data_IF_904279486499
#
_entry.id   IF_904279486499
#
_cell.length_a   1.000
_cell.length_b   1.000
_cell.length_c   1.000
_cell.angle_alpha   90.00
_cell.angle_beta   90.00
_cell.angle_gamma   90.00
#
_symmetry.space_group_name_H-M   'P 1'
#
loop_
_entity.id
_entity.type
_entity.pdbx_description
1 polymer ?
#
# COMPACT_ATOMS: atom_id res chain seq x y z
N UNK A 1 -17.90 16.83 29.89
CA UNK A 1 -16.86 17.72 28.60
C UNK A 1 -16.32 16.27 27.85
N UNK A 2 -16.25 16.71 26.55
CA UNK A 2 -16.04 15.56 25.47
C UNK A 2 -14.71 15.97 25.50
N UNK A 3 -13.37 15.35 25.83
CA UNK A 3 -11.91 16.11 25.72
C UNK A 3 -11.55 15.82 23.99
N UNK A 4 -10.81 17.07 23.82
CA UNK A 4 -10.42 16.96 22.16
C UNK A 4 -9.18 16.65 22.21
N UNK A 5 -8.69 15.92 21.36
CA UNK A 5 -7.23 15.31 21.31
C UNK A 5 -6.75 16.33 20.02
N UNK A 6 -5.99 17.25 20.32
CA UNK A 6 -4.57 17.64 19.64
C UNK A 6 -3.95 17.10 18.79
N UNK A 7 -4.12 16.75 17.35
CA UNK A 7 -2.80 16.27 16.91
C UNK A 7 -2.42 17.13 15.44
N UNK A 8 -1.18 16.85 15.18
CA UNK A 8 0.05 17.83 14.34
C UNK A 8 -0.13 16.68 12.97
N UNK A 9 0.05 16.71 11.67
CA UNK A 9 -0.11 15.98 11.10
C UNK A 9 0.60 16.77 9.85
N UNK A 10 1.32 15.64 9.08
CA UNK A 10 1.90 16.04 7.60
C UNK A 10 1.12 15.00 6.35
N UNK A 11 0.33 15.43 5.72
CA UNK A 11 -0.32 14.66 4.89
C UNK A 11 0.21 14.11 3.36
N UNK A 12 0.72 13.48 2.71
CA UNK A 12 1.20 13.16 1.71
C UNK A 12 0.41 12.13 0.61
N UNK A 13 1.20 11.70 -0.63
CA UNK A 13 0.61 10.94 -1.56
C UNK A 13 1.52 10.53 -2.40
N UNK A 14 1.11 9.30 -2.96
CA UNK A 14 1.81 7.84 -3.74
C UNK A 14 0.83 7.93 -4.79
N UNK A 15 1.13 8.30 -5.76
CA UNK A 15 0.48 8.20 -6.98
C UNK A 15 -1.62 8.66 -6.50
N UNK A 16 -1.91 9.20 -6.00
CA UNK A 16 -2.97 9.30 -5.08
C UNK A 16 -3.72 8.62 -3.82
N UNK A 17 -2.97 7.55 -3.68
CA UNK A 17 -3.30 6.61 -2.86
C UNK A 17 -2.11 7.83 -1.08
N UNK A 18 -3.43 8.46 -0.45
CA UNK A 18 -2.77 9.19 0.52
C UNK A 18 -2.48 8.65 2.04
N UNK A 19 -1.52 9.27 2.38
CA UNK A 19 -1.13 8.63 3.56
C UNK A 19 -0.56 10.07 4.48
N UNK A 20 -1.22 9.69 5.80
CA UNK A 20 -0.74 10.92 7.15
C UNK A 20 0.00 10.42 8.26
N UNK A 21 0.93 11.22 8.05
CA UNK A 21 2.06 11.52 9.58
C UNK A 21 1.55 11.19 10.38
N UNK A 22 1.76 10.68 11.77
CA UNK A 22 1.50 12.03 13.42
C UNK A 22 2.42 11.30 14.19
N UNK A 23 2.61 11.96 15.24
CA UNK A 23 3.76 11.60 16.27
C UNK A 23 2.82 10.93 17.10
N UNK A 24 3.09 9.65 17.36
CA UNK A 24 2.81 8.49 18.35
C UNK A 24 2.37 9.21 19.70
N UNK A 25 2.99 10.01 20.42
CA UNK A 25 2.78 10.61 21.65
C UNK A 25 1.79 11.49 22.13
N UNK A 26 1.62 11.86 20.57
CA UNK A 26 0.04 12.65 20.71
C UNK A 26 -0.92 12.31 21.24
N UNK A 27 -1.31 11.24 20.93
CA UNK A 27 -2.23 9.80 20.91
C UNK A 27 -1.98 8.72 22.05
N UNK A 28 -2.58 8.56 23.00
CA UNK A 28 -2.77 7.68 24.16
C UNK A 28 -2.81 6.39 23.19
N UNK A 29 -1.64 4.90 23.30
CA UNK A 29 -1.82 3.72 23.11
C UNK A 29 -3.28 3.17 22.46
N UNK A 30 -4.20 3.17 23.85
CA UNK A 30 -5.41 2.86 23.88
C UNK A 30 -6.23 3.28 22.89
N UNK A 31 -6.12 4.21 21.99
CA UNK A 31 -6.68 5.59 21.28
C UNK A 31 -6.15 5.48 19.80
N UNK A 32 -5.04 5.11 19.48
CA UNK A 32 -3.92 4.84 18.28
C UNK A 32 -5.06 4.72 17.08
N UNK A 33 -5.48 3.51 17.06
CA UNK A 33 -6.62 2.94 16.12
C UNK A 33 -7.78 3.66 15.66
N UNK A 34 -8.50 4.25 17.09
CA UNK A 34 -10.05 4.58 16.85
C UNK A 34 -9.60 6.16 16.45
N UNK A 35 -8.40 6.83 17.15
CA UNK A 35 -8.18 8.17 16.62
C UNK A 35 -7.57 8.56 15.00
N UNK A 36 -6.99 7.47 15.05
CA UNK A 36 -6.26 7.34 12.93
C UNK A 36 -7.58 7.12 12.18
N UNK A 37 -8.09 6.59 12.21
CA UNK A 37 -9.70 5.83 11.90
C UNK A 37 -10.39 7.39 11.73
N UNK A 38 -10.76 8.05 13.02
CA UNK A 38 -11.26 9.76 12.66
C UNK A 38 -10.27 10.34 11.59
N UNK A 39 -9.12 10.39 11.75
CA UNK A 39 -8.61 11.64 11.24
C UNK A 39 -8.55 10.74 9.64
N UNK A 40 -8.53 9.82 9.05
CA UNK A 40 -8.66 9.45 7.68
C UNK A 40 -10.10 9.41 7.54
N UNK A 41 -11.45 9.46 8.13
CA UNK A 41 -12.62 9.83 7.29
C UNK A 41 -13.07 11.37 7.61
N UNK A 42 -14.37 11.56 6.14
CA UNK A 42 -14.46 13.11 6.75
C UNK A 42 -15.87 13.00 7.71
N UNK A 43 -15.45 14.62 8.24
CA UNK A 43 -14.69 15.71 7.28
C UNK A 43 -13.60 16.02 7.41
N UNK A 44 -12.59 15.31 8.47
CA UNK A 44 -11.45 15.53 8.98
C UNK A 44 -10.46 15.44 8.25
N UNK A 45 -9.07 14.72 7.83
CA UNK A 45 -8.21 15.13 7.23
C UNK A 45 -7.99 14.25 6.18
N UNK A 46 -8.83 13.52 5.88
CA UNK A 46 -9.05 12.16 4.65
C UNK A 46 -7.89 11.87 4.60
N UNK A 47 -7.86 10.66 4.40
CA UNK A 47 -6.56 9.81 3.77
C UNK A 47 -7.21 7.83 3.86
N UNK A 48 -6.15 7.05 3.30
CA UNK A 48 -5.92 5.87 3.31
C UNK A 48 -5.35 5.05 3.97
N UNK A 49 -4.25 5.24 4.92
CA UNK A 49 -3.54 5.24 5.87
C UNK A 49 -2.91 6.01 6.58
N UNK A 50 -3.43 6.03 7.79
CA UNK A 50 -2.03 6.72 8.56
C UNK A 50 -1.11 5.96 9.58
N UNK A 51 0.40 6.75 8.72
CA UNK A 51 1.41 6.24 9.76
C UNK A 51 1.88 7.14 10.88
N UNK A 52 1.65 6.13 12.49
CA UNK A 52 2.15 6.64 13.78
C UNK A 52 3.53 6.28 14.24
N UNK A 53 3.89 7.37 13.68
CA UNK A 53 5.83 7.66 14.11
C UNK A 53 5.58 7.42 15.96
N UNK A 54 6.78 6.71 16.42
CA UNK A 54 7.18 6.12 17.42
C UNK A 54 8.60 6.34 17.57
N UNK A 55 8.91 6.36 18.97
CA UNK A 55 10.95 6.55 19.23
C UNK A 55 10.97 4.71 18.29
N UNK A 56 11.97 4.47 17.35
CA UNK A 56 12.87 3.56 17.18
C UNK A 56 12.95 2.30 18.48
N UNK A 57 13.37 1.37 18.23
CA UNK A 57 13.29 0.29 19.79
C UNK A 57 14.30 -0.87 19.19
N UNK A 58 14.60 -0.72 17.73
CA UNK A 58 15.92 -2.30 17.28
C UNK A 58 16.98 -1.07 16.64
N UNK A 59 17.16 -0.23 16.77
CA UNK A 59 18.20 0.41 16.11
C UNK A 59 17.73 0.77 14.63
N UNK A 60 16.86 1.28 14.36
CA UNK A 60 16.28 1.90 13.51
C UNK A 60 16.33 3.24 13.40
N UNK A 61 15.91 4.62 12.48
CA UNK A 61 16.16 5.74 12.50
C UNK A 61 14.97 6.03 13.37
N UNK A 62 13.72 5.46 13.12
CA UNK A 62 11.85 5.63 13.50
C UNK A 62 11.45 4.22 13.39
N UNK A 63 10.39 4.38 14.55
CA UNK A 63 9.38 3.57 14.13
C UNK A 63 7.96 3.27 13.89
N UNK A 64 7.07 2.99 12.55
CA UNK A 64 6.12 3.50 12.56
C UNK A 64 5.13 2.00 12.80
N UNK A 65 3.77 2.70 13.44
CA UNK A 65 2.89 1.82 13.06
C UNK A 65 1.71 2.06 11.83
N UNK A 66 1.39 1.31 11.40
CA UNK A 66 0.46 1.58 9.91
C UNK A 66 -0.67 1.00 10.45
N UNK A 67 -1.80 1.87 10.41
CA UNK A 67 -3.11 2.17 10.68
C UNK A 67 -4.17 2.23 9.09
N UNK A 68 -4.95 0.99 8.40
CA UNK A 68 -5.58 1.34 7.43
C UNK A 68 -6.99 1.90 8.08
N UNK A 69 -7.64 2.59 6.79
CA UNK A 69 -9.26 3.20 6.90
C UNK A 69 -10.18 2.25 6.51
N UNK A 70 -9.51 1.41 5.84
CA UNK A 70 -10.60 -0.23 5.40
C UNK A 70 -11.02 -0.77 6.30
N UNK A 71 -9.24 -1.35 6.99
CA UNK A 71 -9.32 -2.32 7.91
C UNK A 71 -9.42 -2.36 9.31
N UNK A 72 -9.53 -0.67 9.32
CA UNK A 72 -9.20 -0.22 11.22
C UNK A 72 -9.20 -0.58 11.54
N UNK A 73 -7.61 -1.25 11.44
CA UNK A 73 -6.51 -1.93 12.29
C UNK A 73 -5.46 -2.00 12.04
N UNK A 74 -4.28 -2.08 12.27
CA UNK A 74 -2.89 -2.28 12.20
C UNK A 74 -2.25 -3.16 11.08
N UNK A 75 -2.27 -2.38 9.86
CA UNK A 75 -1.80 -3.46 9.30
C UNK A 75 0.15 -2.88 8.94
N UNK A 76 0.50 -4.34 8.60
CA UNK A 76 2.50 -4.68 8.81
C UNK A 76 3.23 -4.11 8.21
N UNK A 77 2.87 -3.55 6.58
CA UNK A 77 3.73 -2.62 5.67
C UNK A 77 2.50 -1.53 5.04
N UNK A 78 3.03 -0.69 4.37
CA UNK A 78 2.41 -0.21 3.64
C UNK A 78 3.65 0.18 2.44
N UNK A 79 3.38 -0.25 0.92
CA UNK A 79 4.42 0.63 0.45
C UNK A 79 4.43 2.06 -0.62
N UNK A 80 2.76 2.25 -0.19
CA UNK A 80 2.67 3.93 -0.20
C UNK A 80 3.49 4.62 1.06
N UNK A 81 3.68 4.35 1.83
CA UNK A 81 3.90 5.24 3.46
C UNK A 81 5.22 4.76 3.07
N UNK A 82 6.04 4.20 2.91
CA UNK A 82 7.53 4.00 2.80
C UNK A 82 8.19 5.17 1.63
N UNK A 83 7.26 5.40 0.56
CA UNK A 83 7.93 6.36 -0.41
C UNK A 83 7.20 7.90 0.26
N UNK A 84 6.56 8.12 0.61
CA UNK A 84 5.95 9.38 1.50
C UNK A 84 6.61 9.99 2.40
N UNK A 85 7.25 8.94 3.36
CA UNK A 85 7.91 9.04 4.74
C UNK A 85 9.34 10.14 4.42
N UNK A 86 10.00 9.94 3.38
CA UNK A 86 11.34 10.30 3.18
C UNK A 86 11.13 11.69 2.74
N UNK A 87 10.19 11.98 2.08
CA UNK A 87 9.91 13.36 1.37
C UNK A 87 8.83 14.18 2.57
N UNK A 88 8.46 13.88 3.53
CA UNK A 88 7.93 14.26 4.67
C UNK A 88 9.05 15.03 5.67
N UNK A 89 9.87 14.00 5.97
CA UNK A 89 11.14 14.13 6.68
C UNK A 89 11.62 15.54 5.70
N UNK A 90 12.19 15.30 4.09
CA UNK A 90 13.11 16.32 4.07
C UNK A 90 11.86 18.00 3.77
N UNK A 91 10.96 17.77 3.60
CA UNK A 91 9.84 18.62 2.96
C UNK A 91 9.23 19.67 3.79
N UNK A 92 9.45 18.59 5.42
CA UNK A 92 8.74 19.22 6.47
C UNK A 92 9.78 19.27 8.03
N UNK A 93 9.11 19.81 9.10
CA UNK A 93 10.32 19.53 10.60
C UNK A 93 9.55 18.02 10.88
N UNK A 94 8.41 16.82 10.21
CA UNK A 94 8.55 15.96 11.18
C UNK A 94 9.41 15.47 11.36
N UNK A 95 10.87 14.91 10.98
CA UNK A 95 11.83 14.18 11.24
C UNK A 95 12.39 14.99 12.36
N UNK A 96 12.58 16.27 12.99
CA UNK A 96 13.15 17.10 13.41
C UNK A 96 13.19 16.20 14.92
N UNK A 97 11.76 15.42 15.25
CA UNK A 97 11.76 14.54 16.47
C UNK A 97 12.41 13.43 16.71
N UNK A 98 12.62 13.02 15.50
CA UNK A 98 13.14 11.72 15.55
C UNK A 98 14.96 11.85 15.49
N UNK A 99 15.60 13.47 15.66
CA UNK A 99 17.01 13.47 15.30
C UNK A 99 17.63 13.26 13.66
N UNK A 100 16.73 13.14 13.07
CA UNK A 100 16.28 13.33 11.74
C UNK A 100 16.28 14.07 10.66
N UNK A 101 17.22 15.21 10.49
CA UNK A 101 17.61 16.37 9.26
C UNK A 101 16.88 16.56 7.77
N UNK A 102 16.95 17.78 7.41
CA UNK A 102 16.58 17.29 6.01
C UNK A 102 17.09 17.01 4.92
N UNK A 103 18.39 16.39 5.37
CA UNK A 103 18.94 15.80 3.98
C UNK A 103 20.05 14.50 4.87
N UNK A 104 19.54 13.53 4.15
CA UNK A 104 19.46 12.01 4.54
C UNK A 104 19.81 11.49 3.61
N UNK A 105 20.49 10.15 3.02
CA UNK A 105 20.12 8.98 2.20
C UNK A 105 19.66 8.32 2.14
N UNK A 106 20.09 7.60 3.59
CA UNK A 106 19.04 6.25 3.65
C UNK A 106 18.41 6.37 5.02
N UNK A 107 17.29 5.59 5.23
CA UNK A 107 16.41 5.92 6.25
C UNK A 107 16.16 4.19 7.28
N UNK A 108 16.20 3.95 8.03
CA UNK A 108 15.94 2.43 8.66
C UNK A 108 14.79 2.48 9.38
N UNK A 109 13.76 2.15 8.61
CA UNK A 109 12.14 2.32 8.88
C UNK A 109 11.78 0.60 10.34
N UNK A 110 11.69 1.27 10.93
CA UNK A 110 11.49 -0.10 11.79
C UNK A 110 9.52 -0.18 11.40
N UNK A 111 9.46 -1.17 11.01
CA UNK A 111 7.46 -1.63 11.21
C UNK A 111 7.25 -3.21 12.07
N UNK A 112 6.43 -3.19 11.55
CA UNK A 112 5.44 -4.63 12.23
C UNK A 112 6.35 -6.00 11.83
N UNK A 113 6.24 -5.54 10.12
CA UNK A 113 7.98 -6.76 9.15
C UNK A 113 8.86 -6.98 9.67
N UNK A 114 9.23 -5.70 10.48
CA UNK A 114 10.93 -5.23 10.79
C UNK A 114 11.77 -4.25 10.08
N UNK A 115 13.02 -3.99 10.05
CA UNK A 115 13.45 -3.01 9.81
C UNK A 115 13.80 -3.07 8.21
N UNK A 116 13.09 -1.70 7.57
CA UNK A 116 12.95 -1.51 6.09
C UNK A 116 13.98 -0.78 5.89
N UNK A 117 14.92 -0.60 4.87
CA UNK A 117 15.92 0.48 4.76
C UNK A 117 15.26 0.65 3.24
N UNK A 118 15.72 2.44 3.19
CA UNK A 118 14.69 3.33 2.40
C UNK A 118 16.24 4.20 2.55
N UNK A 119 16.61 4.04 0.66
CA UNK A 119 17.75 4.53 0.23
C UNK A 119 17.07 5.95 -1.13
N UNK A 120 17.26 7.03 -0.44
CA UNK A 120 17.18 8.33 -0.97
C UNK A 120 18.25 9.18 -2.09
N UNK A 121 17.79 9.26 -3.18
CA UNK A 121 18.29 9.61 -4.39
C UNK A 121 17.78 10.66 -4.80
N UNK A 122 19.27 11.60 -5.38
CA UNK A 122 18.30 13.11 -5.97
C UNK A 122 18.99 12.60 -7.20
N UNK A 123 17.87 12.81 -8.39
CA UNK A 123 17.84 12.63 -10.32
C UNK A 123 16.77 13.70 -10.97
N UNK A 124 17.32 14.16 -11.43
CA UNK A 124 16.98 16.23 -12.35
C UNK A 124 16.02 16.78 -11.44
N UNK A 125 16.62 16.61 -10.61
CA UNK A 125 16.07 17.79 -9.81
C UNK A 125 14.28 17.28 -8.15
N UNK A 126 14.64 15.90 -8.44
CA UNK A 126 13.49 15.14 -7.98
C UNK A 126 13.98 14.40 -7.06
N UNK A 127 13.72 13.94 -5.66
CA UNK A 127 13.60 13.15 -5.01
C UNK A 127 12.97 11.89 -5.21
N UNK A 128 13.67 10.82 -5.47
CA UNK A 128 13.60 9.37 -5.59
C UNK A 128 13.85 8.49 -4.20
N UNK A 129 12.83 7.62 -3.72
CA UNK A 129 13.21 6.89 -2.42
C UNK A 129 12.87 5.38 -3.28
N UNK A 130 13.79 4.51 -3.03
CA UNK A 130 14.03 3.06 -3.24
C UNK A 130 13.64 2.37 -1.85
N UNK A 131 12.61 1.82 -1.54
CA UNK A 131 12.61 1.23 -0.61
C UNK A 131 12.31 -0.47 -0.84
N UNK A 132 13.57 -1.24 0.19
CA UNK A 132 14.22 -2.12 0.35
C UNK A 132 12.30 -3.73 0.38
N UNK A 133 12.14 -3.79 -0.07
CA UNK A 133 10.70 -5.08 -0.60
C UNK A 133 11.09 -6.25 0.50
N UNK A 134 11.91 -6.58 0.15
CA UNK A 134 12.56 -7.54 0.04
C UNK A 134 12.13 -8.55 1.73
N UNK A 135 11.79 -8.27 2.62
CA UNK A 135 11.09 -8.50 3.69
C UNK A 135 9.59 -8.45 3.43
N UNK A 136 8.42 -8.14 3.13
CA UNK A 136 7.63 -8.12 2.33
C UNK A 136 7.29 -9.76 1.32
N UNK A 137 8.77 -9.25 0.46
CA UNK A 137 8.84 -10.40 -0.47
C UNK A 137 8.53 -12.41 0.40
N UNK A 138 9.47 -11.79 1.40
CA UNK A 138 9.62 -12.89 2.12
C UNK A 138 7.85 -13.68 3.06
N UNK A 139 7.74 -12.38 3.17
CA UNK A 139 6.22 -12.32 3.84
C UNK A 139 5.38 -12.94 2.81
N UNK A 140 5.45 -12.74 2.00
CA UNK A 140 4.54 -13.20 0.73
C UNK A 140 4.55 -14.84 0.53
N UNK A 141 5.80 -15.06 0.35
CA UNK A 141 6.30 -16.79 0.15
C UNK A 141 5.93 -17.38 1.49
N UNK A 142 6.11 -16.79 2.57
CA UNK A 142 5.82 -17.75 3.80
C UNK A 142 4.29 -17.78 3.71
N UNK A 143 3.21 -16.98 3.53
CA UNK A 143 1.95 -16.91 3.40
C UNK A 143 1.87 -17.72 2.04
N UNK A 144 2.34 -17.92 1.24
CA UNK A 144 1.96 -19.01 0.08
C UNK A 144 1.98 -18.42 -1.12
N UNK A 145 2.92 -19.21 -2.29
CA UNK A 145 2.79 -18.27 -3.54
C UNK A 145 2.09 -19.49 -4.47
N UNK A 146 0.69 -19.86 -4.74
CA UNK A 146 0.54 -20.95 -5.80
C UNK A 146 -0.54 -20.80 -6.73
N UNK A 147 -0.69 -21.16 -7.89
CA UNK A 147 -1.34 -20.90 -9.03
C UNK A 147 -3.09 -21.78 -8.23
N UNK A 148 -4.24 -20.43 -8.59
CA UNK A 148 -5.48 -20.51 -8.08
C UNK A 148 -6.37 -20.37 -9.41
N UNK A 149 -7.30 -21.41 -9.30
CA UNK A 149 -8.62 -21.05 -10.74
C UNK A 149 -10.02 -20.43 -9.74
N UNK A 150 -10.25 -19.01 -9.74
CA UNK A 150 -11.36 -18.51 -9.36
C UNK A 150 -12.45 -18.32 -10.16
N UNK A 151 -13.37 -18.08 -9.83
CA UNK A 151 -14.72 -17.96 -11.11
C UNK A 151 -14.53 -18.09 -12.63
N UNK A 152 -13.91 -19.30 -13.01
CA UNK A 152 -13.21 -19.51 -13.80
C UNK A 152 -12.35 -18.95 -14.62
N UNK A 153 -11.54 -17.71 -13.84
CA UNK A 153 -10.10 -17.23 -14.09
C UNK A 153 -8.87 -18.20 -13.55
N UNK A 154 -7.89 -18.71 -13.88
CA UNK A 154 -6.60 -18.45 -13.76
C UNK A 154 -5.77 -17.14 -12.85
N UNK A 155 -5.76 -17.34 -11.35
CA UNK A 155 -5.01 -16.29 -11.26
C UNK A 155 -3.75 -16.81 -10.03
N UNK A 156 -3.01 -15.88 -9.51
CA UNK A 156 -2.04 -16.48 -8.53
C UNK A 156 -2.75 -15.89 -7.36
N UNK A 157 -2.19 -16.69 -6.00
CA UNK A 157 -2.73 -16.57 -4.88
C UNK A 157 -0.77 -15.78 -4.43
N UNK A 158 -0.71 -14.35 -3.76
CA UNK A 158 0.43 -14.29 -3.67
C UNK A 158 0.33 -13.66 -2.26
N UNK A 159 0.66 -14.54 -1.06
CA UNK A 159 0.53 -14.38 0.51
C UNK A 159 -1.20 -13.39 0.50
N UNK A 160 -1.18 -12.18 0.98
CA UNK A 160 -2.45 -11.45 0.93
C UNK A 160 -3.39 -11.37 -0.53
N UNK A 161 -2.87 -11.49 -1.46
CA UNK A 161 -3.21 -10.95 -2.48
C UNK A 161 -3.90 -11.75 -3.65
N UNK A 162 -4.64 -11.85 -4.15
CA UNK A 162 -5.26 -12.72 -5.39
C UNK A 162 -4.30 -11.66 -6.40
N UNK A 163 -3.55 -12.04 -7.31
CA UNK A 163 -3.30 -11.36 -8.70
C UNK A 163 -3.88 -11.75 -9.88
N UNK A 164 -4.25 -10.93 -10.81
CA UNK A 164 -4.36 -11.81 -12.00
C UNK A 164 -3.68 -11.02 -12.93
N UNK A 165 -4.37 -11.59 -14.46
CA UNK A 165 -3.98 -10.82 -15.70
C UNK A 165 -5.21 -10.10 -15.94
N UNK A 166 -5.68 -9.02 -16.55
CA UNK A 166 -7.01 -8.47 -16.69
C UNK A 166 -7.34 -8.83 -18.31
N UNK A 167 -5.82 -9.00 -19.22
CA UNK A 167 -6.36 -9.87 -20.39
C UNK A 167 -6.90 -11.54 -20.35
N UNK A 168 -6.64 -12.33 -19.13
CA UNK A 168 -7.10 -13.42 -19.07
C UNK A 168 -8.89 -12.92 -18.49
N UNK A 169 -9.33 -12.11 -17.71
CA UNK A 169 -10.37 -11.58 -17.42
C UNK A 169 -11.28 -11.56 -18.65
N UNK A 170 -10.73 -10.59 -19.35
CA UNK A 170 -11.09 -10.14 -20.66
C UNK A 170 -11.78 -11.50 -21.54
N UNK A 171 -10.55 -12.52 -21.40
CA UNK A 171 -10.71 -13.30 -22.19
C UNK A 171 -11.85 -14.57 -21.91
N UNK A 172 -12.20 -14.40 -20.59
CA UNK A 172 -13.34 -14.98 -19.98
C UNK A 172 -14.66 -14.57 -20.45
N UNK A 173 -14.79 -13.18 -20.07
CA UNK A 173 -15.68 -12.24 -19.86
C UNK A 173 -16.14 -11.36 -20.96
N UNK A 174 -15.50 -11.53 -21.63
CA UNK A 174 -15.08 -10.53 -22.57
C UNK A 174 -15.04 -8.90 -22.67
N UNK A 175 -15.60 -8.32 -23.27
CA UNK A 175 -15.14 -6.64 -23.37
C UNK A 175 -15.69 -6.13 -21.57
N UNK A 176 -14.76 -5.83 -21.03
CA UNK A 176 -14.88 -5.31 -19.79
C UNK A 176 -14.06 -4.26 -19.45
N UNK A 177 -14.27 -2.88 -18.99
CA UNK A 177 -13.40 -2.11 -18.58
C UNK A 177 -12.73 -2.46 -17.19
N UNK A 178 -11.39 -2.93 -16.92
CA UNK A 178 -10.97 -2.83 -15.45
C UNK A 178 -10.28 -2.03 -15.21
N UNK A 179 -10.06 -1.07 -15.70
CA UNK A 179 -9.17 0.30 -15.22
C UNK A 179 -10.30 1.77 -14.56
N UNK A 180 -11.22 1.61 -15.06
CA UNK A 180 -12.52 2.16 -14.62
C UNK A 180 -13.60 1.46 -13.66
N UNK A 181 -13.33 0.07 -13.75
CA UNK A 181 -13.71 -0.83 -12.95
C UNK A 181 -15.46 -0.22 -12.97
N UNK A 182 -16.27 -0.40 -14.06
CA UNK A 182 -17.43 -0.78 -14.15
C UNK A 182 -18.22 -1.51 -13.83
N UNK A 183 -19.62 -1.05 -13.83
CA UNK A 183 -20.60 -2.03 -13.08
C UNK A 183 -20.74 -3.99 -13.44
N UNK A 184 -20.51 -3.82 -14.39
CA UNK A 184 -19.90 -5.46 -15.08
C UNK A 184 -18.24 -6.01 -14.63
N UNK A 185 -17.54 -5.14 -14.24
CA UNK A 185 -16.33 -5.57 -13.84
C UNK A 185 -16.04 -5.57 -12.23
N UNK A 186 -17.04 -4.90 -11.87
CA UNK A 186 -17.20 -4.74 -10.32
C UNK A 186 -18.11 -6.13 -10.25
N UNK A 187 -18.76 -6.10 -10.57
CA UNK A 187 -19.75 -7.39 -10.47
C UNK A 187 -18.69 -9.06 -10.25
N UNK A 188 -18.05 -9.03 -11.43
CA UNK A 188 -17.00 -9.55 -12.19
C UNK A 188 -16.11 -10.02 -11.05
N UNK A 189 -15.35 -9.06 -10.24
CA UNK A 189 -14.22 -8.97 -9.10
C UNK A 189 -14.73 -9.36 -7.97
N UNK A 190 -16.31 -8.74 -7.54
CA UNK A 190 -16.88 -9.68 -6.45
C UNK A 190 -17.44 -11.25 -6.44
N UNK A 191 -17.66 -11.60 -7.80
CA UNK A 191 -17.66 -13.00 -8.24
C UNK A 191 -16.70 -13.76 -7.78
N UNK A 192 -15.39 -12.96 -7.90
CA UNK A 192 -13.61 -13.79 -7.80
C UNK A 192 -13.51 -13.49 -6.33
N UNK A 193 -13.51 -12.76 -5.63
CA UNK A 193 -13.62 -12.44 -4.19
C UNK A 193 -14.53 -12.98 -3.67
N UNK A 194 -15.53 -13.75 -4.04
CA UNK A 194 -16.70 -14.90 -3.57
C UNK A 194 -16.00 -16.25 -3.15
N UNK A 195 -15.80 -16.39 -4.26
CA UNK A 195 -15.02 -18.19 -4.49
C UNK A 195 -13.88 -17.88 -3.92
N UNK A 196 -12.97 -17.04 -4.21
CA UNK A 196 -11.63 -17.22 -3.57
C UNK A 196 -12.15 -17.60 -1.59
N UNK A 197 -12.70 -16.68 -1.40
CA UNK A 197 -13.09 -16.84 0.03
C UNK A 197 -13.99 -17.77 0.60
N UNK A 198 -14.47 -18.07 -0.38
CA UNK A 198 -15.27 -19.98 -0.58
C UNK A 198 -14.28 -20.87 -0.57
N UNK A 199 -13.11 -20.85 -0.88
CA UNK A 199 -11.73 -21.93 -0.79
C UNK A 199 -11.15 -22.06 0.76
N UNK A 200 -11.51 -20.94 1.32
CA UNK A 200 -10.93 -20.63 2.41
C UNK A 200 -8.90 -20.76 2.83
N UNK A 201 -8.86 -20.07 1.58
CA UNK A 201 -7.03 -19.99 1.11
C UNK A 201 -6.60 -19.03 2.13
N UNK A 202 -7.55 -17.66 2.56
CA UNK A 202 -7.07 -16.88 3.07
C UNK A 202 -8.35 -16.76 4.54
N UNK A 203 -7.13 -16.47 5.77
CA UNK A 203 -8.13 -15.94 6.96
C UNK A 203 -8.81 -14.87 7.56
N UNK A 204 -8.38 -13.95 6.19
CA UNK A 204 -9.49 -13.28 6.52
C UNK A 204 -10.71 -12.56 5.30
N UNK A 205 -11.84 -12.59 5.48
CA UNK A 205 -12.70 -12.56 4.20
C UNK A 205 -12.24 -11.01 3.25
N UNK A 206 -12.29 -10.59 1.63
CA UNK A 206 -11.70 -9.50 1.35
C UNK A 206 -10.55 -9.96 1.14
N UNK A 207 -9.84 -10.84 0.16
CA UNK A 207 -8.68 -10.42 -0.71
C UNK A 207 -8.65 -9.28 -1.50
N UNK A 208 -7.29 -9.25 -1.04
CA UNK A 208 -6.91 -7.46 -1.50
C UNK A 208 -6.41 -8.09 -3.51
N UNK A 209 -6.94 -7.47 -4.28
CA UNK A 209 -6.77 -7.81 -5.59
C UNK A 209 -5.44 -6.84 -6.33
N UNK A 210 -4.98 -7.38 -7.12
CA UNK A 210 -3.95 -6.88 -8.10
C UNK A 210 -4.56 -7.20 -9.47
N UNK A 211 -4.80 -6.27 -10.46
CA UNK A 211 -5.01 -6.70 -11.69
C UNK A 211 -3.71 -5.64 -12.34
N UNK A 212 -3.36 -6.61 -13.05
CA UNK A 212 -2.25 -6.29 -14.37
C UNK A 212 -2.63 -6.74 -15.66
N UNK A 213 -1.64 -5.63 -16.49
CA UNK A 213 -1.60 -6.13 -18.28
C UNK A 213 -0.25 -6.22 -18.59
N UNK A 214 0.28 -6.66 -18.91
CA UNK A 214 1.48 -5.82 -19.70
C UNK A 214 1.48 -5.48 -21.12
N UNK A 215 2.33 -4.92 -21.12
CA UNK A 215 2.42 -4.51 -22.87
C UNK A 215 2.48 -5.03 -23.65
N UNK A 216 2.19 -5.34 -24.94
CA UNK A 216 2.18 -6.36 -25.77
C UNK A 216 3.87 -5.94 -26.29
N UNK A 217 4.55 -4.79 -26.55
CA UNK A 217 5.36 -4.59 -27.38
C UNK A 217 6.84 -4.65 -26.02
N UNK A 218 6.18 -4.51 -24.74
CA UNK A 218 7.30 -4.54 -23.75
C UNK A 218 6.89 -5.32 -22.71
N UNK A 219 7.41 -6.36 -22.58
CA UNK A 219 7.42 -7.59 -21.50
C UNK A 219 7.97 -6.94 -20.07
N UNK A 220 8.24 -5.93 -19.76
CA UNK A 220 8.74 -5.24 -18.43
C UNK A 220 8.15 -4.30 -18.45
N UNK A 221 7.10 -3.77 -19.21
CA UNK A 221 6.39 -2.58 -18.70
C UNK A 221 4.53 -2.88 -18.81
N UNK A 222 4.04 -2.20 -17.92
CA UNK A 222 2.32 -2.79 -18.29
C UNK A 222 1.75 -1.74 -17.21
N UNK A 223 0.57 -2.08 -16.74
CA UNK A 223 -0.58 -1.12 -16.46
C UNK A 223 -0.86 -2.17 -15.19
N UNK A 224 -1.62 -1.32 -13.98
CA UNK A 224 -2.23 -2.10 -12.65
C UNK A 224 -3.57 -1.25 -12.56
N UNK A 225 -4.17 -1.84 -11.91
CA UNK A 225 -5.23 -1.44 -11.22
C UNK A 225 -5.23 -2.47 -10.11
N UNK A 226 -5.60 -1.80 -8.53
CA UNK A 226 -5.59 -2.42 -7.75
C UNK A 226 -7.20 -1.83 -6.89
N UNK A 227 -8.11 -2.98 -7.30
CA UNK A 227 -9.44 -3.24 -6.65
C UNK A 227 -9.93 -3.23 -5.32
N UNK A 228 -9.14 -2.75 -4.57
CA UNK A 228 -8.52 -2.86 -3.07
C UNK A 228 -9.99 -3.49 -2.49
N UNK A 229 -10.47 -4.50 -2.09
CA UNK A 229 -11.87 -4.52 -1.21
C UNK A 229 -13.16 -4.05 -2.37
N UNK A 230 -13.40 -5.00 -3.41
CA UNK A 230 -14.59 -4.99 -4.72
C UNK A 230 -15.52 -4.81 -3.80
N UNK A 231 -15.85 -5.30 -2.59
CA UNK A 231 -17.32 -5.10 -1.71
C UNK A 231 -17.28 -3.99 -1.41
N UNK A 232 -16.48 -3.08 -0.83
CA UNK A 232 -16.53 -1.49 -0.61
C UNK A 232 -16.80 -0.36 -1.35
N UNK A 233 -16.62 -1.10 -2.80
CA UNK A 233 -16.60 -0.32 -4.13
C UNK A 233 -15.17 0.97 -3.99
N UNK A 234 -14.23 0.04 -3.25
CA UNK A 234 -12.14 1.37 -3.39
C UNK A 234 -11.71 0.68 -4.50
N UNK A 235 -11.06 1.79 -5.09
CA UNK A 235 -10.00 1.27 -6.10
C UNK A 235 -9.51 2.27 -5.35
N UNK A 236 -7.90 1.61 -4.94
CA UNK A 236 -6.83 2.21 -4.98
C UNK A 236 -5.90 2.99 -6.25
N UNK A 237 -5.37 3.97 -5.79
CA UNK A 237 -5.21 4.37 -7.14
C UNK A 237 -3.81 4.01 -7.60
N UNK A 238 -2.98 3.60 -6.30
CA UNK A 238 -1.61 2.95 -6.85
C UNK A 238 -1.40 2.48 -4.98
N UNK A 239 -0.67 0.87 -5.32
CA UNK A 239 -0.33 0.00 -3.95
C UNK A 239 1.04 -0.59 -4.29
N UNK A 240 1.93 -0.21 -3.49
CA UNK A 240 3.47 -0.56 -3.63
C UNK A 240 3.64 -2.05 -3.43
N UNK A 241 2.65 -2.86 -2.43
CA UNK A 241 2.40 -3.95 -1.90
C UNK A 241 1.84 -4.70 -2.95
N UNK A 242 0.80 -4.25 -3.22
CA UNK A 242 0.18 -4.71 -4.57
C UNK A 242 0.86 -4.94 -5.82
N UNK A 243 1.60 -4.06 -6.09
CA UNK A 243 2.84 -4.32 -7.54
C UNK A 243 3.84 -5.12 -7.23
N UNK A 244 4.20 -5.17 -5.73
CA UNK A 244 4.95 -6.19 -5.72
C UNK A 244 5.26 -7.36 -5.72
N UNK A 245 3.42 -8.01 -5.32
CA UNK A 245 2.93 -9.32 -5.40
C UNK A 245 2.65 -9.44 -7.13
N UNK A 246 2.36 -8.22 -7.96
CA UNK A 246 2.02 -8.69 -8.97
C UNK A 246 4.06 -9.23 -9.67
N UNK A 247 4.55 -8.61 -8.82
CA UNK A 247 6.01 -8.65 -9.56
C UNK A 247 6.62 -10.51 -9.27
N UNK A 248 6.34 -10.53 -7.77
CA UNK A 248 5.95 -12.24 -7.76
C UNK A 248 5.46 -13.18 -8.40
N UNK A 249 4.12 -12.72 -8.94
CA UNK A 249 3.48 -13.35 -9.97
C UNK A 249 3.84 -13.33 -11.31
N UNK A 250 4.58 -12.68 -11.67
CA UNK A 250 5.37 -12.33 -12.64
C UNK A 250 6.48 -13.58 -12.80
N UNK A 251 7.60 -13.29 -12.11
CA UNK A 251 8.74 -14.58 -11.99
C UNK A 251 7.73 -15.94 -11.54
N UNK A 252 6.86 -16.44 -10.69
CA UNK A 252 6.50 -17.62 -10.68
C UNK A 252 5.78 -17.93 -11.65
N UNK A 253 5.09 -17.19 -12.53
CA UNK A 253 4.47 -17.82 -13.92
C UNK A 253 5.79 -18.17 -14.78
N UNK A 254 6.84 -17.91 -15.07
CA UNK A 254 8.52 -17.48 -15.47
C UNK A 254 7.67 -16.59 -16.89
N UNK A 255 7.35 -15.67 -16.56
CA UNK A 255 6.80 -14.25 -17.38
C UNK A 255 8.30 -13.35 -17.11
N UNK A 256 9.66 -13.78 -16.38
CA UNK A 256 10.53 -12.55 -16.20
C UNK A 256 11.76 -13.66 -16.08
N UNK A 257 12.80 -13.51 -16.73
CA UNK A 257 14.12 -14.37 -16.55
C UNK A 257 14.63 -14.18 -15.44
N UNK A 258 15.31 -15.16 -14.98
CA UNK A 258 16.55 -15.18 -13.51
C UNK A 258 17.18 -14.11 -14.08
N UNK A 259 17.89 -13.54 -12.45
CA UNK A 259 18.69 -12.91 -12.74
C UNK A 259 18.05 -11.21 -12.37
N UNK A 260 18.76 -10.14 -12.20
CA UNK A 260 19.02 -8.46 -11.95
C UNK A 260 17.32 -8.09 -12.86
N UNK A 261 16.41 -7.88 -12.84
CA UNK A 261 14.96 -7.65 -14.08
C UNK A 261 14.32 -6.16 -13.18
N UNK A 262 13.96 -4.82 -13.86
CA UNK A 262 13.55 -4.18 -13.48
C UNK A 262 11.81 -4.09 -14.24
N UNK A 263 10.82 -3.93 -13.89
CA UNK A 263 9.54 -3.77 -14.05
C UNK A 263 9.11 -2.37 -13.97
N UNK A 264 7.99 -2.20 -15.05
CA UNK A 264 7.18 -0.77 -15.04
C UNK A 264 5.77 -1.01 -14.98
N UNK A 265 5.14 -0.38 -14.00
CA UNK A 265 3.95 -0.53 -13.97
C UNK A 265 3.42 1.26 -13.79
N UNK A 266 2.51 1.34 -14.88
CA UNK A 266 1.34 2.49 -14.83
C UNK A 266 0.11 2.64 -13.97
N UNK A 267 0.41 2.89 -13.02
CA UNK A 267 -1.11 3.56 -12.32
C UNK A 267 -2.48 4.42 -12.95
N UNK A 268 -3.27 3.66 -12.84
CA UNK A 268 -4.60 4.22 -12.89
C UNK A 268 -4.98 6.04 -12.26
N UNK A 269 -4.01 6.23 -11.11
CA UNK A 269 -4.21 6.88 -10.51
C UNK A 269 -4.65 8.54 -11.18
N UNK A 270 -3.92 8.72 -12.12
CA UNK A 270 -3.64 9.53 -13.40
C UNK A 270 -4.97 10.89 -13.57
N UNK A 271 -6.04 10.49 -14.20
CA UNK A 271 -6.57 11.47 -14.50
C UNK A 271 -7.26 12.58 -13.58
N UNK A 272 -7.15 12.51 -12.42
CA UNK A 272 -7.18 13.37 -11.17
C UNK A 272 -5.86 14.28 -10.71
N UNK A 273 -4.54 13.64 -11.55
CA UNK A 273 -3.43 14.16 -11.35
C UNK A 273 -2.24 14.04 -12.37
N UNK A 274 -3.20 14.47 -13.42
CA UNK A 274 -2.75 14.52 -15.05
C UNK A 274 -1.39 13.78 -15.55
N UNK A 275 -2.20 12.44 -15.61
CA UNK A 275 -1.34 11.62 -16.69
C UNK A 275 -0.87 10.09 -15.48
N UNK A 276 -0.55 8.75 -15.67
CA UNK A 276 -0.29 7.94 -15.85
C UNK A 276 1.29 8.13 -14.35
N UNK A 277 1.10 7.56 -14.13
CA UNK A 277 2.19 7.43 -12.51
C UNK A 277 3.25 5.94 -12.70
N UNK A 278 3.92 6.21 -12.67
CA UNK A 278 4.72 4.96 -13.05
C UNK A 278 5.76 4.20 -11.49
N UNK A 279 5.41 3.31 -11.12
CA UNK A 279 5.85 2.64 -10.49
C UNK A 279 7.00 1.48 -10.84
N UNK A 280 8.27 1.29 -10.45
CA UNK A 280 9.61 0.49 -10.75
C UNK A 280 9.89 -0.35 -9.65
N UNK A 281 9.93 -1.27 -10.34
CA UNK A 281 10.46 -2.44 -9.20
C UNK A 281 11.63 -2.81 -9.81
N UNK A 282 13.00 -3.07 -8.86
CA UNK A 282 13.68 -3.82 -9.10
C UNK A 282 14.14 -4.97 -8.49
N UNK A 283 13.94 -6.27 -9.05
CA UNK A 283 14.03 -7.42 -8.58
C UNK A 283 15.53 -7.96 -8.67
N UNK A 284 15.83 -9.10 -8.17
CA UNK A 284 16.43 -10.46 -8.15
C UNK A 284 15.68 -11.69 -8.39
N UNK A 285 15.21 -12.67 -9.42
CA UNK A 285 15.19 -13.56 -9.36
C UNK A 285 15.85 -14.87 -9.36
N UNK A 286 15.97 -15.72 -8.96
CA UNK A 286 16.18 -16.94 -9.15
C UNK A 286 15.79 -17.61 -8.96
N UNK A 287 15.68 -19.08 -9.68
CA UNK A 287 14.78 -20.34 -10.05
C UNK A 287 13.02 -19.91 -9.93
N UNK A 288 12.95 -18.78 -10.55
CA UNK A 288 11.86 -18.14 -11.17
C UNK A 288 11.19 -17.33 -9.88
N UNK A 289 11.72 -17.17 -8.50
CA UNK A 289 11.07 -16.65 -7.41
C UNK A 289 12.27 -15.38 -6.60
N UNK A 290 11.51 -14.66 -6.60
CA UNK A 290 11.98 -12.96 -6.27
C UNK A 290 12.63 -13.35 -4.97
N UNK A 291 13.96 -12.87 -4.76
CA UNK A 291 15.12 -13.19 -3.75
C UNK A 291 15.09 -11.52 -2.83
N UNK A 292 15.29 -10.03 -3.78
CA UNK A 292 15.34 -9.21 -3.31
C UNK A 292 14.33 -8.36 -4.19
N UNK A 293 13.64 -7.61 -3.53
CA UNK A 293 13.08 -6.39 -4.41
C UNK A 293 13.28 -4.87 -3.79
N UNK A 294 13.14 -3.93 -4.61
CA UNK A 294 13.32 -2.50 -4.42
C UNK A 294 11.89 -2.11 -5.26
N UNK A 295 11.12 -0.89 -4.83
CA UNK A 295 10.36 -0.49 -4.67
C UNK A 295 10.44 1.14 -5.23
N UNK A 296 10.52 1.61 -5.66
CA UNK A 296 10.12 3.27 -6.38
C UNK A 296 8.93 3.74 -7.21
N UNK A 297 8.28 4.97 -6.53
CA UNK A 297 7.03 5.46 -7.50
C UNK A 297 7.33 7.13 -7.76
N UNK A 298 7.18 7.43 -9.09
CA UNK A 298 7.38 8.67 -9.92
C UNK A 298 6.61 9.58 -9.49
N UNK A 299 5.64 9.88 -8.95
CA UNK A 299 4.89 11.02 -8.09
C UNK A 299 4.55 10.38 -6.78
N UNK A 300 5.23 11.29 -5.75
CA UNK A 300 5.21 11.57 -4.55
C UNK A 300 5.19 13.03 -4.18
N UNK A 301 4.27 13.29 -3.14
CA UNK A 301 4.37 14.80 -2.84
C UNK A 301 3.70 14.72 -1.60
N UNK A 302 4.10 15.95 -0.98
CA UNK A 302 3.49 16.21 -0.04
C UNK A 302 2.45 17.54 -0.17
N UNK A 303 1.04 17.25 0.41
CA UNK A 303 -0.28 17.80 -0.01
C UNK A 303 -0.33 18.87 1.05
N UNK A 304 -0.08 18.75 2.50
CA UNK A 304 -0.39 19.72 3.33
C UNK A 304 0.15 19.22 4.97
N UNK A 305 0.33 19.69 5.56
CA UNK A 305 0.69 20.11 7.24
C UNK A 305 -0.33 20.70 7.64
N UNK A 306 -0.35 20.50 8.88
CA UNK A 306 -1.42 20.72 10.20
C UNK A 306 -1.85 20.26 11.80
N UNK A 307 -2.82 20.70 12.32
CA UNK A 307 -3.32 20.32 13.37
C UNK A 307 -4.71 20.16 13.24
N UNK A 308 -5.20 18.57 13.78
CA UNK A 308 -6.66 18.22 13.24
C UNK A 308 -7.05 18.32 15.26
N UNK A 309 -8.07 18.65 15.48
CA UNK A 309 -8.93 17.96 16.26
C UNK A 309 -9.72 17.23 16.31
N UNK A 310 -9.47 16.30 17.67
CA UNK A 310 -10.47 14.77 16.83
C UNK A 310 -10.68 14.85 18.58
N UNK A 311 -12.24 14.49 18.80
CA UNK A 311 -12.84 13.80 19.78
C UNK A 311 -12.62 12.83 20.40
N UNK A 312 -12.07 12.73 21.78
CA UNK A 312 -11.74 11.46 22.28
C UNK A 312 -13.02 10.61 21.87
N UNK A 313 -12.93 9.70 21.42
CA UNK A 313 -13.88 8.43 21.71
C UNK A 313 -14.31 8.26 23.17
N UNK A 314 -15.39 8.71 23.75
CA UNK A 314 -16.32 8.16 24.83
C UNK A 314 -16.36 7.25 24.96
N UNK A 315 -15.95 6.52 26.10
CA UNK A 315 -16.28 4.93 26.64
C UNK A 315 -17.79 5.25 26.14
N UNK A 316 -18.17 4.03 25.43
CA UNK A 316 -19.71 3.64 25.84
C UNK A 316 -20.41 3.34 27.18
N UNK A 317 -20.96 4.13 27.87
CA UNK A 317 -21.79 4.44 28.77
C UNK A 317 -22.42 3.09 28.65
N UNK A 318 -22.27 1.88 29.03
CA UNK A 318 -23.44 0.67 29.38
C UNK A 318 -24.26 1.65 30.43
N UNK A 319 -25.30 1.73 29.85
CA UNK A 319 -26.82 1.97 31.17
C UNK A 319 -27.21 0.48 31.03
N UNK A 320 -27.30 0.02 32.39
CA UNK A 320 -27.78 -1.37 32.54
C UNK A 320 -28.73 -0.57 32.66
N UNK A 321 -29.96 -0.76 32.07
CA UNK A 321 -31.46 -0.53 32.23
C UNK A 321 -31.84 -2.11 33.22
N UNK A 322 -32.50 -1.44 34.08
CA UNK A 322 -33.07 -1.87 35.57
C UNK A 322 -33.47 -3.27 35.50
#
# INVERSE_FOLDING_TARGET
>A
MTSTLKVDFVKGHMGGNEIIFVHGSQISKRYHVKATVRLMEPPSVRGDQVGILEKPRKGGDVKVRIVDRTEKTYIPMCGGLTQVLPRAFMDTDLGKRYGIGRRFRELALETDLGTVMISVRKSKGKTLAYTDMTRFVKECYRNEVFPIRVAGVDALKVGEYLVADAAKLRGVYGDVNFDEIDPKAKEILLSMQKDFDQQGLWPKPNASFSLFEMYPEDTRHGRVVFPHRVSTGHIEPSCGTGTIAIAIALAETKRTPDGPVTLRFDSGGGPSLGGPETTEVRMVVENSKVVHAELNHSLVEILTTGTAWISEPTRAVIYRVP
#
